data_IF_048238380692
#
_entry.id   IF_048238380692
#
_cell.length_a   1.000
_cell.length_b   1.000
_cell.length_c   1.000
_cell.angle_alpha   90.00
_cell.angle_beta   90.00
_cell.angle_gamma   90.00
#
_symmetry.space_group_name_H-M   'P 1'
#
loop_
_entity.id
_entity.type
_entity.pdbx_description
1 polymer ?
#
# COMPACT_ATOMS: atom_id res chain seq x y z
N UNK A 1 -5.91 7.21 12.67
CA UNK A 1 -6.45 6.37 10.93
C UNK A 1 -4.78 6.71 10.58
N UNK A 2 -4.61 5.47 10.33
CA UNK A 2 -2.50 5.47 9.79
C UNK A 2 -2.70 4.56 8.93
N UNK A 3 -1.95 4.41 7.20
CA UNK A 3 -2.31 3.95 6.48
C UNK A 3 -0.92 3.51 6.01
N UNK A 4 -0.76 2.72 5.45
CA UNK A 4 1.17 2.39 5.10
C UNK A 4 1.29 2.02 4.01
N UNK A 5 2.78 2.29 3.38
CA UNK A 5 2.58 2.04 1.44
C UNK A 5 2.79 2.87 0.20
N UNK A 6 3.62 2.53 -0.36
CA UNK A 6 3.52 3.83 -1.75
C UNK A 6 2.28 4.61 -1.48
N UNK A 7 1.33 4.07 -2.24
CA UNK A 7 -0.05 4.21 -2.59
C UNK A 7 -0.90 5.57 -0.96
N UNK A 8 -0.37 5.20 0.25
CA UNK A 8 -0.36 5.91 1.46
C UNK A 8 0.59 7.20 1.09
N UNK A 9 1.61 7.28 0.83
CA UNK A 9 2.61 8.23 0.53
C UNK A 9 2.38 9.37 -0.63
N UNK A 10 1.34 8.51 -1.78
CA UNK A 10 1.06 9.56 -2.58
C UNK A 10 -0.27 9.80 -2.64
N UNK A 11 -1.26 9.44 -1.75
CA UNK A 11 -1.95 10.25 -0.88
C UNK A 11 -1.32 11.58 -0.03
N UNK A 12 -0.44 11.18 1.10
CA UNK A 12 -0.27 12.21 1.89
C UNK A 12 0.58 13.38 1.22
N UNK A 13 1.09 13.19 0.47
CA UNK A 13 1.62 14.33 -0.45
C UNK A 13 0.48 14.95 -1.62
N UNK A 14 -0.68 14.50 -1.87
CA UNK A 14 -1.28 14.95 -2.00
C UNK A 14 -2.17 15.87 -0.94
N UNK A 15 -2.58 15.44 0.41
CA UNK A 15 -3.12 16.31 0.81
C UNK A 15 -2.29 17.01 1.54
N UNK A 16 -1.08 17.45 1.88
CA UNK A 16 0.21 18.54 1.88
C UNK A 16 -0.25 19.51 0.68
N UNK A 17 -0.61 19.07 -0.35
CA UNK A 17 -0.26 19.73 -1.22
C UNK A 17 -1.68 20.84 -1.56
N UNK A 18 -2.79 19.93 -0.96
CA UNK A 18 -4.56 20.39 -0.94
C UNK A 18 -4.39 22.32 -0.82
N UNK A 19 -4.88 22.80 -1.72
CA UNK A 19 -5.62 23.66 -2.00
C UNK A 19 -6.69 24.11 -1.50
N UNK A 20 -7.37 25.49 -1.50
CA UNK A 20 -8.83 25.83 -1.07
C UNK A 20 -9.72 25.39 -2.35
N UNK A 21 -9.68 25.51 -3.20
CA UNK A 21 -10.05 25.30 -4.61
C UNK A 21 -10.34 23.81 -4.91
N UNK A 22 -11.51 23.54 -5.35
CA UNK A 22 -11.81 21.72 -5.37
C UNK A 22 -11.24 21.01 -6.74
N UNK A 23 -11.21 22.40 -7.83
CA UNK A 23 -10.76 22.34 -9.30
C UNK A 23 -9.06 21.64 -8.97
N UNK A 24 -8.30 22.70 -8.13
CA UNK A 24 -7.32 22.82 -8.10
C UNK A 24 -6.61 21.31 -7.24
N UNK A 25 -7.63 21.29 -6.18
CA UNK A 25 -7.50 19.58 -5.63
C UNK A 25 -7.75 18.45 -6.80
N UNK A 26 -8.59 18.72 -7.64
CA UNK A 26 -8.80 17.60 -8.71
C UNK A 26 -7.22 17.40 -9.52
N UNK A 27 -7.01 19.10 -9.63
CA UNK A 27 -5.48 18.84 -10.45
C UNK A 27 -4.13 17.86 -9.80
N UNK A 28 -4.29 18.33 -8.41
CA UNK A 28 -3.51 17.92 -7.43
C UNK A 28 -3.44 16.15 -7.21
N UNK A 29 -4.26 16.14 -7.51
CA UNK A 29 -4.83 14.55 -7.91
C UNK A 29 -4.13 13.84 -9.30
N UNK A 30 -4.07 14.38 -9.83
CA UNK A 30 -4.23 13.85 -11.22
C UNK A 30 -2.64 13.95 -11.58
N UNK A 31 -1.74 15.30 -10.87
CA UNK A 31 -0.07 15.32 -10.79
C UNK A 31 0.26 14.50 -10.20
N UNK A 32 0.08 14.03 -9.22
CA UNK A 32 0.35 13.21 -7.82
C UNK A 32 0.40 11.64 -8.16
N UNK A 33 -0.99 11.43 -8.99
CA UNK A 33 -0.88 9.87 -9.22
C UNK A 33 -0.35 9.48 -10.43
N UNK A 34 -0.48 10.56 -11.57
CA UNK A 34 0.36 10.72 -12.63
C UNK A 34 1.79 10.16 -12.24
N UNK A 35 2.75 11.01 -11.11
CA UNK A 35 3.89 11.01 -10.93
C UNK A 35 3.87 9.64 -10.14
N UNK A 36 3.34 9.01 -9.55
CA UNK A 36 2.95 7.72 -9.24
C UNK A 36 3.02 6.69 -9.87
N UNK A 37 2.05 6.96 -11.19
CA UNK A 37 1.95 5.89 -12.08
C UNK A 37 3.19 5.81 -13.28
N UNK A 38 3.51 7.42 -13.93
CA UNK A 38 4.48 7.20 -14.66
C UNK A 38 6.09 6.35 -13.63
N UNK A 39 5.84 6.23 -12.73
CA UNK A 39 6.99 5.57 -12.09
C UNK A 39 8.24 6.94 -11.19
N UNK A 40 8.09 7.94 -11.83
CA UNK A 40 9.04 9.05 -11.21
C UNK A 40 9.51 9.05 -10.29
N UNK A 41 8.78 8.64 -8.90
CA UNK A 41 9.32 8.92 -7.52
C UNK A 41 9.07 7.18 -6.76
N UNK A 42 9.01 6.29 -7.86
CA UNK A 42 8.90 5.11 -7.46
C UNK A 42 10.34 4.79 -7.71
N UNK A 43 11.70 5.71 -7.92
CA UNK A 43 13.20 4.77 -8.04
C UNK A 43 13.46 4.55 -6.93
N UNK A 44 13.34 3.25 -6.58
CA UNK A 44 14.69 2.22 -5.72
C UNK A 44 13.66 1.69 -4.34
N UNK A 45 12.58 1.23 -4.73
CA UNK A 45 11.81 0.84 -3.56
C UNK A 45 11.85 -0.89 -3.54
N UNK A 46 13.53 -1.52 -3.32
CA UNK A 46 13.44 -2.82 -2.73
C UNK A 46 12.86 -3.56 -1.85
N UNK A 47 11.53 -4.24 -1.42
CA UNK A 47 11.05 -5.08 -0.83
C UNK A 47 11.86 -6.23 -0.43
N UNK A 48 12.56 -6.86 -1.30
CA UNK A 48 13.48 -7.87 -0.83
C UNK A 48 13.80 -7.67 0.97
N UNK A 49 14.00 -8.56 1.22
CA UNK A 49 13.83 -8.37 3.02
C UNK A 49 12.80 -8.06 3.79
N UNK A 50 12.10 -7.75 3.51
CA UNK A 50 10.27 -7.23 3.96
C UNK A 50 9.89 -8.63 3.78
N UNK A 51 9.12 -8.73 5.76
CA UNK A 51 8.62 -9.97 5.53
C UNK A 51 7.05 -9.37 6.29
N UNK A 52 6.03 -9.66 6.09
CA UNK A 52 4.71 -9.07 6.92
C UNK A 52 4.35 -10.47 7.38
N UNK A 53 3.57 -11.17 8.53
CA UNK A 53 3.34 -11.52 8.81
C UNK A 53 2.05 -11.59 9.81
N UNK A 54 0.58 -12.97 9.77
CA UNK A 54 -0.63 -12.41 10.09
C UNK A 54 -0.97 -13.43 10.93
N UNK A 55 -2.00 -13.51 12.24
CA UNK A 55 -2.51 -14.09 12.75
C UNK A 55 -3.30 -15.19 11.98
N UNK A 56 -3.19 -16.43 11.86
CA UNK A 56 -4.41 -17.74 11.12
C UNK A 56 -4.39 -18.86 12.38
N UNK A 57 -5.42 -18.53 13.02
CA UNK A 57 -5.76 -19.58 14.20
C UNK A 57 -4.48 -19.01 15.58
N UNK A 58 -3.65 -20.51 15.88
CA UNK A 58 -2.47 -20.01 17.13
C UNK A 58 -1.24 -19.53 16.20
N UNK A 59 -1.05 -19.92 14.65
CA UNK A 59 0.42 -19.49 14.28
C UNK A 59 -0.17 -18.67 13.61
N UNK A 60 1.33 -17.68 13.22
CA UNK A 60 1.40 -16.70 12.58
C UNK A 60 2.25 -16.75 11.42
N UNK A 61 1.29 -17.02 9.99
CA UNK A 61 1.38 -17.00 8.24
C UNK A 61 1.94 -15.60 7.57
N UNK A 62 2.87 -16.05 6.91
CA UNK A 62 3.33 -15.16 6.55
C UNK A 62 2.65 -14.98 5.19
N UNK A 63 2.39 -13.49 5.59
CA UNK A 63 1.40 -13.11 4.19
C UNK A 63 2.24 -12.34 3.14
N UNK A 64 3.51 -11.79 3.32
CA UNK A 64 4.49 -11.07 2.23
C UNK A 64 5.92 -11.24 2.55
N UNK A 65 6.82 -11.85 1.47
CA UNK A 65 6.19 -12.18 0.29
C UNK A 65 4.78 -13.73 0.52
N UNK A 66 4.58 -13.65 -0.31
CA UNK A 66 3.63 -15.58 0.31
C UNK A 66 4.16 -16.21 0.00
N UNK A 67 4.10 -17.85 0.66
CA UNK A 67 4.99 -18.68 1.34
C UNK A 67 4.88 -19.61 -0.07
N UNK A 68 3.90 -19.66 -0.65
CA UNK A 68 3.38 -20.67 -1.90
C UNK A 68 4.12 -20.42 -3.12
N UNK A 69 4.88 -19.16 -2.95
CA UNK A 69 5.54 -18.76 -4.19
C UNK A 69 6.84 -18.86 -3.57
N UNK A 70 7.84 -19.74 -2.79
CA UNK A 70 8.97 -20.11 -2.33
C UNK A 70 10.38 -19.38 -3.27
N UNK A 71 10.23 -19.18 -4.29
CA UNK A 71 11.02 -18.34 -5.13
C UNK A 71 10.83 -17.16 -5.66
N UNK A 72 9.62 -15.96 -5.27
CA UNK A 72 9.60 -14.88 -5.62
C UNK A 72 9.88 -14.04 -4.87
N UNK A 73 11.22 -13.15 -4.94
CA UNK A 73 11.91 -12.52 -3.79
C UNK A 73 10.74 -10.74 -3.84
N UNK A 74 10.84 -10.49 -2.57
CA UNK A 74 9.96 -8.96 -2.04
C UNK A 74 10.33 -8.01 -3.83
N UNK A 75 11.15 -8.11 -4.29
CA UNK A 75 11.48 -7.17 -5.36
C UNK A 75 10.53 -7.22 -6.89
N UNK A 76 9.74 -8.85 -6.76
CA UNK A 76 8.65 -8.47 -7.62
C UNK A 76 7.20 -8.04 -7.09
N UNK A 77 7.57 -7.40 -6.52
CA UNK A 77 6.64 -6.41 -5.70
C UNK A 77 6.80 -4.86 -5.79
N UNK A 78 5.90 -4.02 -6.24
CA UNK A 78 5.53 -2.57 -6.56
C UNK A 78 5.15 -2.01 -5.24
N UNK A 79 4.58 -2.60 -4.16
CA UNK A 79 4.35 -2.33 -2.95
C UNK A 79 3.53 -3.51 -2.10
N UNK A 80 3.79 -3.08 -0.54
CA UNK A 80 2.82 -3.52 0.43
C UNK A 80 2.43 -3.04 1.42
N UNK A 81 1.57 -3.10 1.47
CA UNK A 81 1.08 -1.98 3.26
C UNK A 81 -0.16 -2.57 3.53
N UNK A 82 -0.96 -1.23 4.30
CA UNK A 82 -2.17 -1.43 4.48
C UNK A 82 -2.69 -0.31 4.13
N UNK A 83 -4.14 -0.60 4.01
CA UNK A 83 -4.71 0.85 4.32
C UNK A 83 -6.50 0.63 5.34
N UNK A 84 -6.06 2.03 5.80
CA UNK A 84 -7.37 2.20 6.81
C UNK A 84 -8.54 3.23 6.57
N UNK A 85 -8.46 3.17 5.27
CA UNK A 85 -9.54 4.30 4.95
C UNK A 85 -10.02 3.42 3.06
N UNK A 86 -11.51 3.82 3.19
CA UNK A 86 -12.14 3.51 1.61
C UNK A 86 -11.62 3.78 0.46
N UNK A 87 -11.11 5.20 0.70
CA UNK A 87 -10.95 5.87 -0.86
C UNK A 87 -9.92 6.89 -0.62
N UNK A 88 -8.41 7.02 -1.51
CA UNK A 88 -7.60 7.89 -1.51
C UNK A 88 -8.11 8.52 -2.85
N UNK A 89 -7.35 10.02 -3.30
CA UNK A 89 -7.42 10.56 -4.65
C UNK A 89 -8.55 11.32 -4.73
N UNK A 90 -9.66 11.68 -4.40
CA UNK A 90 -10.97 11.94 -4.59
C UNK A 90 -11.84 10.98 -5.10
N UNK A 91 -11.47 9.66 -4.16
CA UNK A 91 -12.48 8.26 -4.65
C UNK A 91 -11.62 7.70 -5.38
N UNK A 92 -10.58 7.59 -6.41
CA UNK A 92 -9.89 6.73 -7.43
C UNK A 92 -8.98 6.21 -6.91
N UNK A 93 -8.51 5.79 -6.09
CA UNK A 93 -8.40 4.77 -5.72
C UNK A 93 -9.03 3.90 -4.45
N UNK A 94 -9.65 3.21 -3.80
CA UNK A 94 -9.67 2.30 -2.88
C UNK A 94 -9.61 0.56 -2.54
N UNK A 95 -9.99 0.31 -1.47
CA UNK A 95 -10.00 -0.86 -0.98
C UNK A 95 -11.18 -1.92 -1.77
N UNK A 96 -10.84 -2.78 -2.08
CA UNK A 96 -12.09 -3.71 -2.82
C UNK A 96 -13.09 -4.13 -1.60
N UNK A 97 -12.34 -4.24 -0.37
CA UNK A 97 -13.76 -4.34 0.71
C UNK A 97 -13.33 -3.00 1.12
N UNK A 98 -14.49 -2.23 1.75
CA UNK A 98 -14.27 -1.16 2.53
C UNK A 98 -13.89 -1.73 3.71
N UNK A 99 -12.77 -0.46 4.40
CA UNK A 99 -12.63 -0.32 5.62
C UNK A 99 -13.08 0.03 6.74
N UNK A 100 -13.63 -0.76 7.65
CA UNK A 100 -14.54 -0.30 8.49
C UNK A 100 -14.20 -0.04 9.71
N UNK A 101 -13.88 1.36 10.22
CA UNK A 101 -13.42 2.41 11.23
C UNK A 101 -12.88 1.81 12.67
N UNK A 102 -14.28 1.03 12.98
CA UNK A 102 -14.43 0.30 14.23
C UNK A 102 -14.21 -0.90 14.09
N UNK A 103 -14.03 -1.81 13.44
CA UNK A 103 -13.60 -2.98 13.41
C UNK A 103 -12.37 -4.11 14.06
N UNK A 104 -11.22 -2.98 14.70
CA UNK A 104 -10.12 -3.11 15.13
C UNK A 104 -9.47 -3.65 14.04
N UNK A 105 -9.43 -4.31 12.53
CA UNK A 105 -8.64 -4.93 11.88
C UNK A 105 -7.56 -3.33 10.67
N UNK A 106 -6.74 -4.46 10.26
CA UNK A 106 -6.01 -3.54 9.08
C UNK A 106 -6.36 -4.05 8.03
N UNK A 107 -6.44 -3.10 6.45
CA UNK A 107 -6.82 -3.87 5.28
C UNK A 107 -5.57 -3.89 4.69
N UNK A 108 -4.51 -5.19 4.80
CA UNK A 108 -3.28 -5.46 4.28
C UNK A 108 -3.63 -5.64 2.49
N UNK A 109 -2.63 -5.01 1.82
CA UNK A 109 -2.85 -5.45 0.55
C UNK A 109 -1.05 -5.51 0.27
N UNK A 110 -1.41 -6.34 -1.31
CA UNK A 110 0.47 -6.18 -1.93
C UNK A 110 -0.25 -6.43 -3.10
N UNK A 111 0.68 -5.52 -4.27
CA UNK A 111 0.90 -5.17 -4.99
C UNK A 111 2.27 -5.75 -6.13
N UNK A 112 1.92 -6.28 -7.47
CA UNK A 112 3.02 -6.92 -7.96
C UNK A 112 2.89 -5.64 -9.13
N UNK A 113 2.30 -5.41 -9.90
CA UNK A 113 2.37 -4.30 -10.99
C UNK A 113 1.39 -3.57 -10.87
N UNK A 114 1.14 -2.23 -11.01
CA UNK A 114 0.91 -1.06 -10.94
C UNK A 114 -0.58 -1.20 -12.62
N UNK A 115 0.28 -1.14 -13.54
CA UNK A 115 -0.53 -1.58 -14.54
C UNK A 115 -1.63 -2.49 -15.21
N UNK A 116 -1.28 -3.93 -14.75
CA UNK A 116 -2.36 -5.17 -14.48
C UNK A 116 -3.52 -5.06 -13.43
N UNK A 117 -2.89 -4.58 -12.37
CA UNK A 117 -4.12 -4.12 -11.61
C UNK A 117 -5.09 -3.34 -11.74
N UNK A 118 -4.89 -2.23 -12.78
CA UNK A 118 -5.83 -1.17 -13.64
C UNK A 118 -6.57 -1.73 -14.30
N UNK A 119 -6.11 -2.33 -15.45
CA UNK A 119 -6.18 -3.06 -15.95
C UNK A 119 -8.04 -4.28 -15.97
N UNK A 120 -7.26 -4.99 -14.57
CA UNK A 120 -7.74 -6.27 -14.33
C UNK A 120 -8.99 -5.88 -13.25
N UNK A 121 -9.02 -4.45 -12.40
CA UNK A 121 -10.04 -4.43 -11.17
C UNK A 121 -10.09 -2.58 -11.29
N UNK A 122 -9.94 -2.26 -11.77
CA UNK A 122 -9.60 -0.64 -11.97
C UNK A 122 -8.22 -0.53 -10.90
N UNK A 123 -8.97 0.98 -10.39
CA UNK A 123 -7.90 1.63 -9.09
C UNK A 123 -8.26 1.11 -7.71
N UNK A 124 -8.59 -0.34 -7.51
CA UNK A 124 -8.87 -0.86 -6.58
C UNK A 124 -7.98 -1.52 -6.07
N UNK A 125 -7.16 -1.48 -5.16
CA UNK A 125 -6.49 -2.67 -4.28
C UNK A 125 -7.29 -4.08 -3.52
N UNK A 126 -6.62 -5.11 -4.35
CA UNK A 126 -6.91 -6.30 -3.25
C UNK A 126 -6.37 -6.52 -1.81
N UNK A 127 -7.54 -5.88 -1.00
CA UNK A 127 -7.25 -5.93 0.28
C UNK A 127 -7.78 -7.27 1.30
N UNK A 128 -6.92 -7.55 2.42
CA UNK A 128 -7.30 -8.86 3.26
C UNK A 128 -7.65 -7.73 4.55
N UNK A 129 -8.27 -8.38 5.44
CA UNK A 129 -8.56 -7.70 7.26
C UNK A 129 -7.78 -8.78 7.55
N UNK A 130 -6.94 -8.05 8.77
CA UNK A 130 -6.39 -9.12 9.90
C UNK A 130 -6.13 -7.67 11.21
N UNK A 131 -6.35 -8.55 12.51
CA UNK A 131 -6.43 -7.72 13.80
C UNK A 131 -4.84 -7.73 14.11
N UNK A 132 -3.71 -8.50 13.73
CA UNK A 132 -2.36 -8.04 14.22
C UNK A 132 -1.07 -8.48 13.18
N UNK A 133 -1.20 -7.43 12.26
CA UNK A 133 -0.10 -7.66 11.30
C UNK A 133 1.19 -7.47 11.39
N UNK A 134 2.08 -8.00 11.41
CA UNK A 134 3.82 -7.93 11.99
C UNK A 134 4.61 -7.74 10.86
N UNK A 135 5.05 -7.07 10.97
CA UNK A 135 5.80 -5.93 9.98
C UNK A 135 7.62 -5.90 10.02
N UNK A 136 8.10 -7.15 9.26
CA UNK A 136 9.95 -7.31 10.00
C UNK A 136 10.47 -6.59 8.79
N UNK A 137 11.62 -6.34 8.90
CA UNK A 137 12.35 -5.20 7.64
C UNK A 137 13.37 -5.99 8.62
N UNK A 138 14.47 -6.64 7.30
CA UNK A 138 16.05 -6.99 7.44
C UNK A 138 16.85 -5.56 7.63
N UNK A 139 17.54 -5.69 8.87
CA UNK A 139 18.46 -4.70 8.87
C UNK A 139 19.61 -4.30 8.02
N UNK A 140 19.65 -5.43 7.27
CA UNK A 140 20.22 -5.03 5.52
C UNK A 140 19.83 -3.77 4.71
N UNK A 141 18.34 -4.18 4.89
CA UNK A 141 17.66 -3.07 3.77
C UNK A 141 18.59 -1.78 4.04
N UNK A 142 18.66 -0.77 3.39
CA UNK A 142 18.87 0.42 3.44
C UNK A 142 17.44 1.25 3.03
N UNK A 143 17.26 2.39 4.41
CA UNK A 143 15.89 3.23 3.76
C UNK A 143 14.71 2.53 4.44
N UNK A 144 14.41 1.76 4.93
CA UNK A 144 13.48 1.18 5.83
C UNK A 144 13.55 1.73 7.49
N UNK A 145 13.37 2.75 7.38
CA UNK A 145 12.84 3.07 8.77
C UNK A 145 11.92 3.29 9.43
N UNK A 146 11.51 2.61 10.21
CA UNK A 146 10.48 2.75 11.32
C UNK A 146 10.77 3.86 11.98
N UNK A 147 10.53 5.14 12.33
CA UNK A 147 10.34 6.06 13.17
C UNK A 147 9.65 5.57 14.17
N UNK A 148 10.61 5.46 15.61
CA UNK A 148 9.72 4.82 16.59
C UNK A 148 9.01 6.93 17.03
#
# INVERSE_FOLDING_TARGET
YFSMGFEAFVAALVELNRKDSRLENFMQYGIQISSGMLGVQRRNIDLTGIKVKVPEGVEMRQFFPPPAREQMRGFEYESVGFLNINSFGGGMWGANEPAFFDDGRLDLFRQRDYLGNVMARGLRLQTQKYTRAFFQVSREVPGVHFQV
#
